data_IF_837322139258
#
_entry.id   IF_837322139258
#
_cell.length_a   1.000
_cell.length_b   1.000
_cell.length_c   1.000
_cell.angle_alpha   90.00
_cell.angle_beta   90.00
_cell.angle_gamma   90.00
#
_symmetry.space_group_name_H-M   'P 1'
#
loop_
_entity.id
_entity.type
_entity.pdbx_description
1 polymer ?
#
# COMPACT_ATOMS: atom_id res chain seq x y z
N UNK A 1 6.83 -5.56 9.54
CA UNK A 1 6.11 -5.45 8.12
C UNK A 1 5.99 -5.27 6.85
N UNK A 2 5.97 -5.90 6.03
CA UNK A 2 6.14 -5.74 4.33
C UNK A 2 4.58 -5.20 3.79
N UNK A 3 4.72 -4.13 3.14
CA UNK A 3 3.57 -3.96 2.37
C UNK A 3 3.90 -3.98 0.66
N UNK A 4 3.59 -5.50 0.18
CA UNK A 4 3.86 -5.72 -0.99
C UNK A 4 3.37 -4.88 -2.23
N UNK A 5 3.84 -4.15 -3.28
CA UNK A 5 2.84 -3.64 -4.18
C UNK A 5 4.06 -4.59 -5.65
N UNK A 6 4.25 -5.62 -5.77
CA UNK A 6 4.54 -5.96 -7.14
C UNK A 6 4.99 -5.17 -7.96
N UNK A 7 5.89 -4.96 -9.45
CA UNK A 7 5.13 -4.70 -10.73
C UNK A 7 4.21 -3.86 -11.12
N UNK A 8 4.32 -2.37 -11.25
CA UNK A 8 3.50 -1.42 -11.71
C UNK A 8 2.03 -1.66 -10.36
N UNK A 9 2.68 -2.01 -9.25
CA UNK A 9 1.19 -2.36 -8.14
C UNK A 9 0.48 -3.68 -8.51
N UNK A 10 1.00 -4.24 -8.78
CA UNK A 10 0.48 -6.14 -9.86
C UNK A 10 1.61 -6.77 -9.39
N UNK A 11 0.64 -8.00 -8.55
CA UNK A 11 1.70 -9.70 -8.24
C UNK A 11 2.28 -9.78 -9.56
N UNK A 12 1.97 -9.43 -10.73
CA UNK A 12 1.88 -10.56 -11.83
C UNK A 12 1.66 -9.70 -13.61
N UNK A 13 2.50 -10.29 -14.46
CA UNK A 13 1.99 -9.45 -15.52
C UNK A 13 0.88 -9.57 -16.30
N UNK A 14 0.55 -10.70 -16.06
CA UNK A 14 -0.69 -11.16 -16.99
C UNK A 14 -1.61 -11.70 -16.53
N UNK A 15 -1.52 -11.62 -15.13
CA UNK A 15 -2.08 -12.86 -13.81
C UNK A 15 -2.24 -13.97 -13.92
N UNK A 16 -1.11 -15.26 -15.04
CA UNK A 16 -0.96 -16.81 -14.96
C UNK A 16 -1.21 -16.91 -13.55
N UNK A 17 -1.60 -18.38 -13.26
CA UNK A 17 -1.61 -19.08 -11.78
C UNK A 17 -0.07 -19.37 -11.49
N UNK A 18 0.98 -19.44 -12.74
CA UNK A 18 2.37 -19.59 -12.46
C UNK A 18 2.83 -18.36 -12.16
N UNK A 19 3.01 -17.15 -12.56
CA UNK A 19 3.25 -15.86 -11.78
C UNK A 19 3.11 -15.69 -10.77
N UNK A 20 1.31 -16.17 -10.22
CA UNK A 20 0.94 -15.74 -8.58
C UNK A 20 1.67 -16.29 -7.93
N UNK A 21 1.67 -17.53 -8.35
CA UNK A 21 2.76 -18.96 -7.49
C UNK A 21 4.14 -18.76 -7.31
N UNK A 22 4.42 -18.12 -8.05
CA UNK A 22 6.19 -17.70 -8.02
C UNK A 22 5.99 -16.44 -7.30
N UNK A 23 5.45 -15.41 -7.29
CA UNK A 23 5.00 -14.22 -6.43
C UNK A 23 5.11 -14.58 -4.64
N UNK A 24 3.38 -15.20 -4.98
CA UNK A 24 3.30 -15.27 -3.54
C UNK A 24 4.60 -16.49 -2.60
N UNK A 25 5.30 -17.20 -3.52
CA UNK A 25 6.07 -18.03 -2.92
C UNK A 25 7.56 -16.96 -2.37
N UNK A 26 7.93 -16.28 -3.04
CA UNK A 26 8.93 -15.15 -2.72
C UNK A 26 8.40 -14.19 -1.86
N UNK A 27 7.44 -13.55 -1.70
CA UNK A 27 6.63 -13.48 -0.64
C UNK A 27 6.90 -14.23 0.79
N UNK A 28 6.48 -15.19 0.57
CA UNK A 28 6.79 -16.14 1.64
C UNK A 28 7.81 -16.50 2.39
N UNK A 29 8.96 -16.18 1.59
CA UNK A 29 10.43 -16.94 1.76
C UNK A 29 10.70 -15.41 3.02
N UNK A 30 10.32 -14.07 3.22
CA UNK A 30 10.84 -13.05 3.42
C UNK A 30 10.60 -13.03 5.02
N UNK A 31 11.51 -12.73 5.51
CA UNK A 31 11.56 -13.27 6.53
C UNK A 31 11.16 -11.54 7.42
N UNK A 32 9.22 -11.33 7.19
CA UNK A 32 9.08 -10.63 8.01
C UNK A 32 7.71 -11.23 9.07
N UNK A 33 7.00 -10.72 9.58
CA UNK A 33 6.14 -11.52 10.31
C UNK A 33 4.73 -11.28 9.66
N UNK A 34 4.81 -10.11 9.30
CA UNK A 34 2.88 -9.97 8.48
C UNK A 34 3.81 -9.39 7.32
N UNK A 35 2.94 -9.91 5.92
CA UNK A 35 3.34 -9.28 4.53
C UNK A 35 1.70 -9.31 4.18
N UNK A 36 1.72 -7.79 3.92
CA UNK A 36 0.43 -7.54 3.56
C UNK A 36 0.51 -6.96 2.27
N UNK A 37 -0.47 -8.14 1.01
CA UNK A 37 -0.57 -8.35 -0.22
C UNK A 37 -1.93 -7.26 -0.66
N UNK A 38 -1.83 -6.01 -1.60
CA UNK A 38 -3.06 -6.05 -2.59
C UNK A 38 -2.87 -6.03 -3.93
N UNK A 39 -3.42 -6.84 -4.47
CA UNK A 39 -3.55 -6.85 -6.23
C UNK A 39 -3.58 -5.74 -6.91
N UNK A 40 -3.48 -6.13 -8.58
CA UNK A 40 -3.29 -4.61 -9.12
C UNK A 40 -3.91 -5.31 -10.56
N UNK A 41 -4.38 -4.09 -11.39
CA UNK A 41 -4.86 -4.31 -12.51
C UNK A 41 -4.40 -5.39 -13.61
N UNK A 42 -3.15 -5.78 -13.42
CA UNK A 42 -2.75 -7.24 -14.12
C UNK A 42 -2.48 -8.59 -13.21
N UNK A 43 -3.14 -8.52 -12.16
CA UNK A 43 -3.74 -9.38 -11.86
C UNK A 43 -5.19 -10.54 -11.97
N UNK A 44 -5.19 -10.23 -13.30
CA UNK A 44 -7.05 -10.57 -14.03
C UNK A 44 -7.51 -12.05 -13.40
N UNK A 45 -6.87 -12.66 -13.41
CA UNK A 45 -6.75 -13.83 -12.60
C UNK A 45 -7.87 -13.98 -11.24
N UNK A 46 -6.98 -13.08 -10.57
CA UNK A 46 -7.50 -12.43 -8.70
C UNK A 46 -8.99 -11.66 -8.83
N UNK A 47 -9.26 -11.69 -10.27
CA UNK A 47 -10.06 -10.83 -9.87
C UNK A 47 -11.88 -12.02 -10.77
N UNK A 48 -12.56 -12.63 -10.15
CA UNK A 48 -12.73 -13.59 -10.46
C UNK A 48 -14.33 -13.40 -11.40
N UNK A 49 -15.07 -11.93 -11.52
CA UNK A 49 -15.92 -11.37 -12.12
C UNK A 49 -15.24 -10.65 -13.47
N UNK A 50 -14.32 -10.23 -13.45
CA UNK A 50 -13.68 -9.65 -14.52
C UNK A 50 -13.11 -11.37 -15.51
N UNK A 51 -12.58 -11.91 -14.86
CA UNK A 51 -11.92 -12.91 -15.50
C UNK A 51 -13.28 -13.90 -16.16
N UNK A 52 -14.11 -14.00 -15.81
CA UNK A 52 -15.13 -15.26 -16.21
C UNK A 52 -15.60 -14.27 -17.11
N UNK A 53 -15.27 -12.73 -17.81
CA UNK A 53 -16.12 -12.35 -18.49
C UNK A 53 -14.76 -12.06 -19.37
N UNK A 54 -13.42 -11.90 -19.39
CA UNK A 54 -12.59 -11.24 -20.22
C UNK A 54 -11.28 -12.29 -20.45
N UNK A 55 -11.25 -13.58 -19.54
CA UNK A 55 -10.19 -14.36 -19.28
C UNK A 55 -9.68 -15.06 -20.62
N UNK A 56 -10.63 -15.16 -22.01
CA UNK A 56 -10.31 -15.27 -22.98
C UNK A 56 -9.19 -14.62 -23.27
N UNK A 57 -9.09 -13.48 -23.43
CA UNK A 57 -8.60 -12.12 -24.12
C UNK A 57 -7.14 -12.19 -23.64
N UNK A 58 -6.87 -12.31 -22.14
CA UNK A 58 -6.05 -12.55 -21.51
C UNK A 58 -4.89 -13.95 -21.84
N UNK A 59 -5.97 -15.11 -22.07
CA UNK A 59 -5.01 -16.63 -21.44
C UNK A 59 -5.43 -17.43 -22.77
N UNK A 60 -6.09 -17.28 -23.91
CA UNK A 60 -6.23 -17.42 -24.97
C UNK A 60 -7.73 -18.51 -24.78
N UNK A 61 -6.68 -20.17 -25.17
CA UNK A 61 -8.28 -20.77 -25.23
C UNK A 61 -8.93 -21.36 -24.42
N UNK A 62 -9.78 -22.26 -24.23
CA UNK A 62 -10.14 -22.72 -23.00
C UNK A 62 -9.79 -23.35 -21.80
N UNK A 63 -8.45 -24.35 -22.36
CA UNK A 63 -7.30 -25.13 -21.50
C UNK A 63 -6.64 -24.04 -20.54
N UNK A 64 -6.04 -22.86 -21.78
CA UNK A 64 -5.04 -21.43 -20.54
C UNK A 64 -6.01 -20.75 -20.18
N UNK A 65 -7.32 -20.27 -20.35
CA UNK A 65 -8.67 -20.02 -18.96
C UNK A 65 -8.76 -20.73 -17.98
N UNK A 66 -9.03 -22.17 -18.07
CA UNK A 66 -9.74 -22.76 -17.08
C UNK A 66 -8.21 -23.42 -15.76
N UNK A 67 -7.22 -23.37 -16.63
CA UNK A 67 -5.69 -23.23 -15.88
C UNK A 67 -6.08 -22.08 -14.47
N UNK A 68 -6.16 -21.07 -15.21
CA UNK A 68 -6.25 -19.74 -14.83
C UNK A 68 -7.22 -19.27 -14.07
N UNK A 69 -8.21 -19.86 -14.18
CA UNK A 69 -9.48 -19.59 -13.36
C UNK A 69 -9.61 -19.77 -11.66
N UNK A 70 -9.16 -20.58 -10.74
CA UNK A 70 -8.86 -21.36 -9.77
C UNK A 70 -7.47 -20.57 -9.29
N UNK A 71 -6.58 -18.94 -9.90
CA UNK A 71 -5.75 -18.31 -9.25
C UNK A 71 -6.08 -17.87 -8.30
N UNK A 72 -7.30 -18.19 -7.54
CA UNK A 72 -7.64 -17.52 -5.99
C UNK A 72 -7.80 -18.20 -5.10
N UNK A 73 -7.31 -19.51 -5.75
CA UNK A 73 -6.83 -20.85 -4.66
C UNK A 73 -5.35 -20.80 -4.28
N UNK A 74 -4.38 -19.78 -4.90
CA UNK A 74 -3.05 -19.60 -4.44
C UNK A 74 -3.38 -18.73 -3.60
N UNK A 75 -4.08 -17.75 -3.31
CA UNK A 75 -3.97 -16.77 -2.31
C UNK A 75 -4.87 -17.48 -1.04
N UNK A 76 -5.73 -18.33 -1.23
CA UNK A 76 -6.46 -19.30 -0.13
C UNK A 76 -5.09 -20.13 0.11
N UNK A 77 -4.28 -20.72 -0.28
CA UNK A 77 -3.59 -21.70 -0.04
C UNK A 77 -2.42 -20.74 1.00
N UNK A 78 -1.97 -19.73 0.71
CA UNK A 78 -1.04 -18.88 1.57
C UNK A 78 -1.58 -18.36 3.10
N UNK A 79 -3.45 -17.91 2.66
CA UNK A 79 -3.80 -17.35 3.81
C UNK A 79 -4.13 -18.63 4.39
N UNK A 80 -4.03 -19.92 4.39
CA UNK A 80 -4.12 -20.58 5.57
C UNK A 80 -3.58 -20.70 6.32
N UNK A 81 -2.08 -20.35 5.81
CA UNK A 81 -0.64 -20.42 6.98
C UNK A 81 -0.77 -19.35 8.10
N UNK A 82 -1.71 -18.44 8.02
CA UNK A 82 -1.84 -17.12 8.88
C UNK A 82 -1.62 -17.91 10.09
N UNK A 83 -1.74 -19.05 10.53
CA UNK A 83 -1.64 -19.60 12.10
C UNK A 83 -0.18 -19.50 12.09
N UNK A 84 0.75 -19.40 11.26
CA UNK A 84 2.06 -19.22 11.41
C UNK A 84 2.81 -17.95 11.81
N UNK A 85 4.27 -17.77 12.25
CA UNK A 85 4.78 -16.18 12.08
C UNK A 85 5.11 -15.60 10.60
N UNK A 86 4.55 -16.03 9.52
CA UNK A 86 4.96 -15.73 8.31
C UNK A 86 3.81 -15.11 7.44
N UNK A 87 2.98 -15.05 8.31
CA UNK A 87 1.36 -14.98 7.63
C UNK A 87 1.87 -13.86 5.92
N UNK A 88 0.89 -14.48 5.30
CA UNK A 88 0.38 -13.41 4.10
C UNK A 88 -0.93 -12.87 4.25
N UNK A 89 -1.16 -11.58 4.35
CA UNK A 89 -2.61 -11.24 4.46
C UNK A 89 -2.82 -10.35 3.23
N UNK A 90 -3.64 -11.42 2.58
CA UNK A 90 -4.24 -10.58 1.04
C UNK A 90 -5.50 -9.62 1.10
N UNK A 91 -5.46 -8.56 1.03
CA UNK A 91 -6.87 -7.48 1.19
C UNK A 91 -7.06 -7.50 -0.21
N UNK A 92 -8.44 -7.87 -0.40
CA UNK A 92 -9.35 -7.33 -1.57
C UNK A 92 -10.56 -6.23 -1.35
N UNK A 93 -10.22 -5.03 -1.31
CA UNK A 93 -11.10 -3.91 -1.01
C UNK A 93 -11.65 -4.39 0.40
N UNK A 94 -10.55 -4.76 1.38
CA UNK A 94 -11.23 -5.25 2.88
C UNK A 94 -9.87 -4.77 4.22
N UNK A 95 -10.58 -4.67 5.02
CA UNK A 95 -9.62 -4.16 6.57
C UNK A 95 -9.22 -5.26 7.16
N UNK A 96 -7.83 -5.49 7.99
CA UNK A 96 -7.40 -6.05 8.74
C UNK A 96 -6.80 -5.34 10.36
N UNK A 97 -7.41 -6.01 11.23
CA UNK A 97 -6.44 -5.71 12.32
C UNK A 97 -5.21 -6.51 12.60
N UNK A 98 -3.98 -5.93 12.95
CA UNK A 98 -2.87 -6.81 12.90
C UNK A 98 -2.46 -6.67 13.84
N UNK A 99 -1.91 -7.24 14.91
CA UNK A 99 -1.15 -7.87 16.08
C UNK A 99 0.36 -8.20 15.64
N UNK A 100 1.54 -8.04 15.90
CA UNK A 100 2.67 -8.04 15.98
C UNK A 100 3.05 -8.76 17.48
N UNK A 101 3.40 -9.83 17.19
CA UNK A 101 3.72 -10.87 18.55
C UNK A 101 4.75 -11.31 18.29
N UNK A 102 5.81 -11.44 17.39
CA UNK A 102 7.44 -11.65 17.56
C UNK A 102 8.14 -11.24 18.91
N UNK A 103 8.72 -12.15 19.63
CA UNK A 103 9.26 -12.18 20.47
C UNK A 103 10.36 -10.82 20.71
N UNK A 104 11.00 -10.76 19.99
CA UNK A 104 11.93 -9.37 19.59
C UNK A 104 11.27 -8.29 19.05
N UNK A 105 10.25 -8.12 18.72
CA UNK A 105 9.18 -7.24 17.96
C UNK A 105 8.87 -6.36 18.29
N UNK A 106 8.27 -5.01 18.45
CA UNK A 106 7.75 -3.78 18.22
C UNK A 106 6.66 -3.87 18.91
N UNK A 107 6.00 -5.35 19.17
CA UNK A 107 4.70 -5.44 19.76
C UNK A 107 3.74 -4.59 19.76
N UNK A 108 3.20 -3.64 18.12
CA UNK A 108 2.13 -2.88 17.70
C UNK A 108 1.15 -3.67 17.52
N UNK A 109 -0.29 -2.78 17.38
CA UNK A 109 -1.23 -3.17 16.88
C UNK A 109 -1.86 -2.08 15.72
N UNK A 110 -2.28 -2.53 15.06
CA UNK A 110 -3.03 -1.14 13.80
C UNK A 110 -3.35 -2.06 12.94
N UNK A 111 -4.87 -0.90 12.52
CA UNK A 111 -5.90 -1.33 11.35
C UNK A 111 -5.23 -0.79 10.00
N UNK A 112 -5.07 -1.72 9.29
CA UNK A 112 -4.70 -1.67 7.72
C UNK A 112 -6.21 -1.67 6.30
N UNK A 113 -6.60 -1.08 5.55
CA UNK A 113 -7.30 -1.32 5.07
C UNK A 113 -6.35 -1.80 3.75
N UNK A 114 -6.81 -2.03 2.59
CA UNK A 114 -6.03 -2.87 1.45
C UNK A 114 -7.28 -2.71 0.48
N UNK A 115 -6.84 -2.24 -0.81
CA UNK A 115 -7.65 -2.18 -2.17
C UNK A 115 -7.00 -2.43 -3.49
N UNK A 116 -7.38 -3.06 -4.63
CA UNK A 116 -6.76 -3.57 -5.53
C UNK A 116 -7.62 -2.15 -6.58
N UNK A 117 -8.20 -1.50 -6.34
CA UNK A 117 -9.29 -1.10 -7.49
C UNK A 117 -8.87 0.25 -7.98
N UNK A 118 -8.98 0.83 -9.06
CA UNK A 118 -8.17 1.79 -10.20
C UNK A 118 -9.05 2.03 -10.81
N UNK A 119 -9.17 3.63 -11.12
CA UNK A 119 -9.53 4.32 -12.10
C UNK A 119 -9.32 4.05 -13.79
N UNK A 120 -9.79 3.49 -13.93
CA UNK A 120 -9.73 2.55 -15.62
C UNK A 120 -10.65 2.43 -16.84
N UNK A 121 -10.63 2.77 -17.62
CA UNK A 121 -11.98 2.70 -18.63
C UNK A 121 -11.14 1.91 -19.96
N UNK A 122 -10.37 1.23 -19.94
CA UNK A 122 -9.83 0.06 -20.70
C UNK A 122 -10.23 -1.66 -20.15
N UNK A 123 -9.63 -2.65 -20.65
CA UNK A 123 -9.97 -4.08 -20.49
C UNK A 123 -8.33 -4.34 -19.39
N UNK A 124 -8.72 -4.35 -18.28
CA UNK A 124 -7.75 -4.74 -17.05
C UNK A 124 -9.05 -4.18 -15.42
N UNK A 125 -8.48 -5.58 -14.94
CA UNK A 125 -9.38 -6.28 -13.82
C UNK A 125 -9.52 -5.27 -12.60
N UNK A 126 -9.89 -5.04 -11.49
CA UNK A 126 -10.25 -3.95 -10.53
C UNK A 126 -9.89 -2.56 -11.29
N UNK A 127 -10.83 -2.70 -12.17
CA UNK A 127 -11.12 -1.38 -13.24
C UNK A 127 -12.76 -1.02 -12.20
N UNK A 128 -12.80 0.29 -12.12
CA UNK A 128 -14.23 0.62 -11.66
C UNK A 128 -14.36 1.77 -12.71
N UNK A 129 -16.01 2.33 -12.98
CA UNK A 129 -15.81 3.10 -13.72
C UNK A 129 -15.32 4.83 -13.82
N UNK A 130 -15.22 5.34 -14.46
CA UNK A 130 -14.48 7.16 -14.69
C UNK A 130 -15.90 8.04 -14.07
N UNK A 131 -17.51 7.50 -13.75
CA UNK A 131 -17.80 7.75 -13.50
C UNK A 131 -17.85 8.21 -11.53
N UNK A 132 -17.61 9.72 -11.55
CA UNK A 132 -17.50 10.04 -10.23
C UNK A 132 -17.90 9.38 -8.71
N UNK A 133 -19.42 9.41 -9.03
CA UNK A 133 -20.39 8.60 -7.84
C UNK A 133 -19.89 6.81 -7.38
N UNK A 134 -19.16 6.11 -8.64
CA UNK A 134 -18.77 4.67 -8.70
C UNK A 134 -17.33 4.98 -7.68
N UNK A 135 -16.74 6.13 -7.80
CA UNK A 135 -15.21 6.09 -6.91
C UNK A 135 -15.73 6.57 -5.51
N UNK A 136 -16.97 7.78 -5.60
CA UNK A 136 -17.60 7.56 -4.38
C UNK A 136 -17.80 6.99 -3.42
N UNK A 137 -18.72 5.70 -4.13
CA UNK A 137 -18.98 4.54 -3.42
C UNK A 137 -17.97 3.83 -3.12
N UNK A 138 -17.50 3.58 -3.98
CA UNK A 138 -16.16 2.87 -3.40
C UNK A 138 -15.12 3.29 -2.62
N UNK A 139 -14.65 4.04 -2.41
CA UNK A 139 -13.59 4.46 -1.37
C UNK A 139 -14.46 4.81 0.07
N UNK A 140 -15.76 5.69 0.12
CA UNK A 140 -16.67 5.63 1.20
C UNK A 140 -16.57 4.35 2.22
N UNK A 141 -16.43 3.40 1.77
CA UNK A 141 -16.29 1.83 2.53
C UNK A 141 -14.98 1.83 3.18
N UNK A 142 -14.12 2.42 3.00
CA UNK A 142 -12.73 2.78 4.01
C UNK A 142 -13.07 3.32 5.64
N UNK A 143 -12.75 2.16 6.67
CA UNK A 143 -13.65 2.77 7.75
C UNK A 143 -12.62 3.66 8.05
N UNK A 144 -12.70 5.05 8.99
CA UNK A 144 -12.30 6.19 9.37
C UNK A 144 -11.17 6.01 10.20
N UNK A 145 -11.07 4.65 10.97
CA UNK A 145 -9.70 4.02 12.05
C UNK A 145 -8.70 3.46 11.61
N UNK A 146 -8.91 3.59 10.25
CA UNK A 146 -7.49 2.89 9.37
C UNK A 146 -6.49 3.58 9.69
N UNK A 147 -5.32 2.89 10.44
CA UNK A 147 -4.09 3.27 10.38
C UNK A 147 -3.45 3.57 9.46
N UNK A 148 -2.95 2.50 8.16
CA UNK A 148 -2.28 2.20 7.07
C UNK A 148 -3.10 2.02 6.06
N UNK A 149 -3.71 2.48 4.87
CA UNK A 149 -3.79 2.28 3.79
C UNK A 149 -2.93 1.86 2.62
N UNK A 150 -3.40 0.82 1.95
CA UNK A 150 -2.65 0.42 0.72
C UNK A 150 -3.77 0.36 0.14
N UNK A 151 -3.45 1.15 -1.26
CA UNK A 151 -4.05 1.33 -2.52
C UNK A 151 -3.27 0.70 -3.66
N UNK A 152 -4.34 -0.20 -4.39
CA UNK A 152 -3.11 0.28 -6.43
C UNK A 152 -2.73 1.21 -6.80
N UNK A 153 -3.87 2.18 -6.82
CA UNK A 153 -4.05 3.34 -7.61
C UNK A 153 -3.49 4.70 -6.13
N UNK A 154 -2.66 5.53 -6.63
CA UNK A 154 -2.39 6.90 -5.95
C UNK A 154 -3.26 7.84 -5.72
N UNK A 155 -3.42 8.53 -5.00
CA UNK A 155 -4.24 9.70 -4.57
C UNK A 155 -3.87 11.33 -5.28
N UNK A 156 -5.31 11.77 -6.54
CA UNK A 156 -4.63 12.90 -6.86
C UNK A 156 -3.63 13.60 -6.52
N UNK A 157 -3.47 14.00 -7.22
CA UNK A 157 -1.89 15.01 -7.26
C UNK A 157 -0.37 15.04 -6.10
N UNK A 158 -0.70 13.16 -5.55
CA UNK A 158 0.09 12.85 -4.26
C UNK A 158 1.04 11.69 -5.28
N UNK A 159 1.54 11.81 -5.15
CA UNK A 159 2.91 10.51 -5.67
C UNK A 159 2.34 10.16 -7.26
N UNK A 160 1.91 10.80 -7.97
CA UNK A 160 0.94 10.25 -9.11
C UNK A 160 1.43 10.97 -10.67
N UNK A 161 2.63 11.68 -10.36
CA UNK A 161 3.10 12.55 -11.19
C UNK A 161 4.72 12.04 -11.67
N UNK A 162 5.00 12.25 -13.07
CA UNK A 162 6.27 12.49 -14.01
C UNK A 162 6.96 13.50 -13.62
N UNK A 163 8.28 12.88 -13.22
CA UNK A 163 9.71 13.88 -12.66
C UNK A 163 9.83 15.52 -13.92
N UNK A 164 9.09 16.54 -13.76
CA UNK A 164 9.37 17.64 -14.79
C UNK A 164 8.28 17.98 -15.09
N UNK A 165 7.06 17.36 -14.67
CA UNK A 165 6.10 18.34 -14.95
C UNK A 165 5.59 19.21 -13.65
N UNK A 166 5.52 20.38 -13.52
CA UNK A 166 5.74 21.51 -12.24
C UNK A 166 4.27 22.18 -12.86
N UNK A 167 3.56 22.16 -13.62
CA UNK A 167 2.87 23.32 -14.28
C UNK A 167 1.63 22.61 -13.61
N UNK A 168 1.06 23.39 -12.31
CA UNK A 168 -0.20 22.98 -12.12
C UNK A 168 -1.13 23.25 -13.89
N UNK A 169 -1.90 22.74 -14.42
CA UNK A 169 -2.61 22.87 -15.35
C UNK A 169 -3.95 22.79 -15.22
N UNK A 170 -4.97 23.88 -15.20
CA UNK A 170 -6.42 23.84 -14.17
C UNK A 170 -7.27 23.49 -15.49
N UNK A 171 -6.99 22.82 -16.31
CA UNK A 171 -7.46 22.41 -17.55
C UNK A 171 -7.43 20.62 -16.95
N UNK A 172 -8.56 20.15 -17.30
CA UNK A 172 -8.53 18.64 -17.46
C UNK A 172 -9.18 18.28 -19.18
N UNK A 173 -7.98 17.95 -19.64
CA UNK A 173 -8.67 17.48 -21.16
C UNK A 173 -7.54 17.44 -22.27
N UNK A 174 -6.09 17.52 -21.60
CA UNK A 174 -5.61 17.25 -22.69
C UNK A 174 -3.97 17.18 -21.69
N UNK A 175 -3.78 15.67 -21.48
CA UNK A 175 -2.64 15.35 -20.87
C UNK A 175 -1.85 15.41 -20.08
N UNK A 176 -2.89 15.70 -18.50
CA UNK A 176 -2.15 16.39 -17.86
C UNK A 176 -1.21 15.92 -16.71
N UNK A 177 -0.72 14.60 -17.37
CA UNK A 177 0.04 14.09 -16.12
C UNK A 177 0.00 13.57 -15.16
N UNK A 178 -1.15 13.39 -14.47
CA UNK A 178 -1.62 13.72 -12.93
C UNK A 178 -2.78 11.94 -13.56
N UNK A 179 -2.43 11.31 -12.88
CA UNK A 179 -3.64 9.79 -13.05
C UNK A 179 -4.01 9.28 -11.78
N UNK A 180 -3.48 9.93 -10.65
CA UNK A 180 -4.33 9.40 -8.93
C UNK A 180 -5.83 10.00 -8.89
N UNK A 181 -6.35 9.21 -7.94
CA UNK A 181 -7.80 9.08 -7.78
C UNK A 181 -7.96 10.31 -6.88
N UNK A 182 -9.00 11.07 -7.61
CA UNK A 182 -9.76 12.64 -6.50
C UNK A 182 -10.69 11.96 -5.45
N UNK A 183 -11.56 11.17 -5.93
CA UNK A 183 -12.55 10.60 -4.67
C UNK A 183 -11.67 9.95 -3.34
N UNK A 184 -10.32 9.20 -4.14
CA UNK A 184 -9.21 8.47 -3.12
C UNK A 184 -8.64 9.49 -1.82
N UNK A 185 -8.33 10.68 -2.83
CA UNK A 185 -7.86 11.90 -2.36
C UNK A 185 -8.93 12.68 -1.19
N UNK A 186 -10.13 12.42 -1.43
CA UNK A 186 -11.02 13.13 -0.76
C UNK A 186 -11.41 12.39 0.70
N UNK A 187 -11.76 11.26 0.21
CA UNK A 187 -11.56 10.25 1.77
C UNK A 187 -10.50 9.87 2.02
N UNK A 188 -9.22 9.94 1.82
CA UNK A 188 -8.34 10.31 2.88
C UNK A 188 -8.08 11.62 3.99
N UNK A 189 -8.62 12.86 3.34
CA UNK A 189 -8.76 13.68 4.00
C UNK A 189 -9.45 13.43 5.29
N UNK A 190 -10.67 12.57 5.15
CA UNK A 190 -11.45 12.08 6.23
C UNK A 190 -10.64 10.72 7.01
N UNK A 191 -10.07 9.88 6.44
CA UNK A 191 -9.16 8.62 7.47
C UNK A 191 -8.28 9.59 8.15
N UNK A 192 -7.06 9.98 7.59
CA UNK A 192 -5.72 10.69 7.76
C UNK A 192 -5.38 9.29 8.04
N UNK A 193 -4.76 8.56 7.60
CA UNK A 193 -3.91 7.54 7.30
C UNK A 193 -2.40 7.82 7.95
N UNK A 194 -2.01 7.15 9.17
CA UNK A 194 -0.33 7.75 8.92
C UNK A 194 0.48 7.08 8.16
N UNK A 195 0.36 6.36 7.58
CA UNK A 195 0.57 5.78 6.32
C UNK A 195 -0.42 5.63 5.15
N UNK A 196 0.00 5.74 3.71
CA UNK A 196 -0.59 5.33 2.74
C UNK A 196 0.21 4.95 1.73
N UNK A 197 0.34 3.46 1.47
CA UNK A 197 1.07 3.33 0.38
C UNK A 197 0.34 2.76 -0.97
N UNK A 198 0.79 3.14 -2.10
CA UNK A 198 0.13 3.01 -3.61
C UNK A 198 1.51 2.76 -4.40
N UNK A 199 1.20 2.34 -5.81
CA UNK A 199 1.71 1.76 -6.86
C UNK A 199 0.97 2.27 -8.15
N UNK A 200 0.69 1.67 -9.21
CA UNK A 200 0.16 1.97 -10.53
C UNK A 200 1.00 2.84 -11.00
N UNK A 201 1.56 4.00 -11.15
CA UNK A 201 2.29 5.02 -11.30
C UNK A 201 3.42 5.61 -11.28
N UNK A 202 4.31 4.61 -12.08
CA UNK A 202 5.92 3.98 -11.76
C UNK A 202 6.89 5.51 -11.60
N UNK A 203 6.59 6.34 -12.48
CA UNK A 203 6.95 8.14 -12.39
C UNK A 203 7.11 8.36 -11.15
N UNK A 204 5.69 8.18 -10.51
CA UNK A 204 5.13 8.93 -9.08
C UNK A 204 6.17 8.07 -8.24
N UNK A 205 7.64 7.45 -8.21
CA UNK A 205 7.90 6.64 -7.29
C UNK A 205 7.89 7.63 -6.23
N UNK A 206 8.42 7.53 -5.09
CA UNK A 206 8.54 8.57 -4.04
C UNK A 206 7.95 8.90 -2.63
N UNK A 207 7.98 9.58 -1.74
CA UNK A 207 6.52 9.96 -1.01
C UNK A 207 6.67 11.31 -0.63
N UNK A 208 5.55 11.41 -0.43
CA UNK A 208 5.01 13.09 0.11
C UNK A 208 4.45 12.82 1.49
N UNK A 209 4.95 13.81 2.39
CA UNK A 209 3.89 14.41 3.76
C UNK A 209 3.10 15.47 3.49
N UNK A 210 1.80 14.68 3.92
CA UNK A 210 0.55 16.15 3.97
C UNK A 210 0.11 16.31 4.93
N UNK A 211 0.07 17.72 5.31
CA UNK A 211 -0.45 18.06 6.44
C UNK A 211 -2.01 18.58 5.93
N UNK A 212 -3.18 17.80 6.62
CA UNK A 212 -4.41 18.16 6.53
C UNK A 212 -4.94 18.91 7.22
N UNK A 213 -5.74 19.96 6.64
CA UNK A 213 -6.35 21.52 7.34
C UNK A 213 -7.98 20.88 7.20
N UNK A 214 -8.63 20.79 8.13
CA UNK A 214 -10.11 20.61 8.68
C UNK A 214 -10.52 22.30 8.03
N UNK A 215 -11.37 22.14 6.87
CA UNK A 215 -12.05 23.46 6.82
C UNK A 215 -13.22 24.02 7.44
N UNK A 216 -13.93 24.88 7.04
CA UNK A 216 -15.02 24.89 8.33
C UNK A 216 -16.67 24.55 8.26
N UNK A 217 -16.14 23.93 6.63
CA UNK A 217 -17.24 22.64 6.80
C UNK A 217 -17.28 21.33 6.42
N UNK A 218 -16.27 20.98 6.92
CA UNK A 218 -15.76 19.72 7.71
C UNK A 218 -14.83 18.80 6.72
N UNK A 219 -14.89 19.60 5.51
CA UNK A 219 -13.54 18.44 4.81
C UNK A 219 -12.31 18.69 5.11
N UNK A 220 -11.67 18.57 5.48
CA UNK A 220 -9.81 18.06 4.97
C UNK A 220 -9.43 18.05 3.26
N UNK A 221 -8.45 19.10 3.52
CA UNK A 221 -8.44 19.02 2.32
C UNK A 221 -6.60 19.17 2.68
N UNK A 222 -5.78 18.54 1.83
CA UNK A 222 -4.16 19.03 1.64
C UNK A 222 -3.27 20.16 1.82
N UNK A 223 -3.00 20.88 2.48
CA UNK A 223 -2.51 22.34 3.04
C UNK A 223 -1.46 22.52 2.84
N UNK A 224 0.04 21.70 2.92
CA UNK A 224 1.30 21.82 2.83
C UNK A 224 1.54 19.97 2.49
N UNK A 225 2.47 20.13 1.37
CA UNK A 225 2.70 18.70 0.83
C UNK A 225 4.70 18.72 0.51
N UNK A 226 5.34 18.24 2.35
CA UNK A 226 6.59 18.08 1.64
C UNK A 226 7.17 16.98 0.56
N UNK A 227 7.82 17.09 -0.02
CA UNK A 227 8.68 16.21 -0.97
C UNK A 227 10.22 16.37 -0.44
N UNK A 228 10.94 15.21 -0.05
CA UNK A 228 12.06 15.24 0.19
C UNK A 228 12.65 13.85 -0.57
N UNK A 229 13.95 14.03 -1.19
CA UNK A 229 13.81 13.06 -1.86
C UNK A 229 14.84 11.70 -1.48
N UNK A 230 14.49 10.51 -2.24
CA UNK A 230 15.06 9.26 -1.89
C UNK A 230 16.35 9.70 -2.39
N UNK A 231 17.44 8.77 -1.77
CA UNK A 231 18.35 8.35 -2.69
C UNK A 231 18.64 8.44 -3.85
N UNK A 232 19.35 8.71 -4.82
CA UNK A 232 19.86 8.33 -6.26
C UNK A 232 19.67 7.03 -6.48
N UNK A 233 19.48 6.96 -7.86
CA UNK A 233 19.59 5.30 -8.14
C UNK A 233 21.19 4.98 -8.10
N UNK A 234 22.10 5.44 -7.96
CA UNK A 234 23.01 5.18 -8.27
C UNK A 234 24.16 5.38 -6.74
N UNK A 235 22.98 5.96 -5.50
CA UNK A 235 23.44 5.48 -4.21
C UNK A 235 23.46 4.31 -3.51
N UNK A 236 24.43 3.75 -2.79
CA UNK A 236 24.11 2.16 -2.10
C UNK A 236 23.33 2.82 -1.14
N UNK A 237 22.99 3.90 -0.90
CA UNK A 237 22.13 4.29 0.79
C UNK A 237 20.45 3.25 0.93
N UNK A 238 19.99 2.78 1.14
CA UNK A 238 18.64 2.46 1.50
C UNK A 238 17.65 3.74 1.54
N UNK A 239 16.37 3.26 0.97
CA UNK A 239 15.71 4.30 1.19
C UNK A 239 14.68 4.48 2.17
N UNK A 240 15.33 5.18 3.21
CA UNK A 240 14.74 5.11 4.57
C UNK A 240 13.75 6.73 4.49
N UNK A 241 12.63 6.10 5.05
CA UNK A 241 12.01 7.62 5.24
C UNK A 241 11.82 7.23 7.04
N UNK A 242 12.12 8.43 7.44
CA UNK A 242 12.54 8.20 9.01
C UNK A 242 10.66 9.02 9.71
N UNK A 243 9.96 8.54 10.09
CA UNK A 243 8.83 9.48 10.82
C UNK A 243 8.61 9.07 12.29
N UNK A 244 9.83 8.51 13.11
CA UNK A 244 9.68 8.46 14.20
C UNK A 244 10.30 9.78 15.13
N UNK A 245 11.19 10.55 14.20
CA UNK A 245 12.40 11.97 14.84
C UNK A 245 13.11 11.66 15.12
N UNK A 246 13.63 10.34 14.66
CA UNK A 246 14.88 10.05 15.14
C UNK A 246 16.27 10.73 14.08
N UNK A 247 16.12 10.73 12.62
CA UNK A 247 16.54 11.63 11.96
C UNK A 247 15.39 12.61 10.40
N UNK A 248 14.70 12.16 10.96
CA UNK A 248 13.32 13.31 10.32
C UNK A 248 12.86 13.69 11.05
N UNK A 249 12.14 15.10 10.83
CA UNK A 249 10.74 15.45 11.80
C UNK A 249 9.79 14.17 12.07
N UNK A 250 9.58 14.00 13.44
CA UNK A 250 7.85 12.83 13.16
C UNK A 250 6.89 13.37 12.69
N UNK A 251 5.83 12.08 12.47
CA UNK A 251 4.63 12.87 12.25
C UNK A 251 3.77 13.88 13.07
N UNK A 252 2.94 14.78 12.56
CA UNK A 252 2.36 15.13 13.65
C UNK A 252 1.06 15.09 13.70
N UNK A 253 0.93 13.86 14.59
CA UNK A 253 0.09 13.01 15.01
C UNK A 253 -0.06 12.61 16.46
N UNK A 254 -1.13 13.69 17.00
CA UNK A 254 -1.27 13.78 18.75
C UNK A 254 -2.16 11.98 18.83
N UNK A 255 -1.58 11.46 20.18
CA UNK A 255 -2.05 10.68 20.56
C UNK A 255 -1.43 9.10 20.42
N UNK A 256 -0.57 8.92 19.73
CA UNK A 256 0.47 7.85 19.84
C UNK A 256 0.91 7.80 20.96
N UNK A 257 0.64 8.52 22.10
CA UNK A 257 1.37 8.35 22.84
C UNK A 257 0.64 7.91 24.51
N UNK A 258 -0.60 8.06 24.52
CA UNK A 258 -1.56 7.81 24.74
C UNK A 258 -1.61 6.77 26.09
N UNK A 259 -1.30 6.17 27.17
CA UNK A 259 -1.28 5.39 27.90
C UNK A 259 -3.25 4.30 27.79
N UNK A 260 -3.54 4.75 27.05
CA UNK A 260 -5.07 4.69 26.85
C UNK A 260 -4.85 2.89 26.50
N UNK A 261 -4.89 1.87 26.36
CA UNK A 261 -5.27 0.53 25.88
C UNK A 261 -5.85 0.74 24.50
N UNK A 262 -5.20 0.89 22.98
CA UNK A 262 -5.65 0.56 22.22
C UNK A 262 -6.35 -0.36 21.94
N UNK A 263 -8.19 -0.08 21.91
CA UNK A 263 -8.92 -1.01 21.25
C UNK A 263 -8.81 -1.60 20.50
N UNK A 264 -8.92 -2.74 19.72
CA UNK A 264 -9.22 -3.42 18.36
C UNK A 264 -10.96 -3.00 18.28
N UNK A 265 -11.96 -2.67 19.52
CA UNK A 265 -13.13 -2.73 19.40
C UNK A 265 -13.43 -1.19 19.67
N UNK A 266 -13.78 -0.61 18.53
CA UNK A 266 -14.85 0.75 18.54
C UNK A 266 -14.26 1.71 19.94
N UNK A 267 -13.24 2.47 19.48
CA UNK A 267 -12.95 3.79 20.01
C UNK A 267 -14.35 5.12 19.18
N UNK A 268 -13.86 5.85 19.64
CA UNK A 268 -14.61 6.97 18.71
C UNK A 268 -13.57 7.00 17.76
N UNK A 269 -13.52 6.57 16.61
CA UNK A 269 -13.12 6.90 15.40
C UNK A 269 -12.73 8.24 14.65
N UNK A 270 -14.15 9.24 15.23
CA UNK A 270 -14.41 10.59 14.66
C UNK A 270 -13.18 11.18 15.78
N UNK A 271 -12.99 10.83 17.01
CA UNK A 271 -11.90 11.26 18.14
C UNK A 271 -10.91 11.44 17.18
N UNK A 272 -10.46 9.91 17.75
CA UNK A 272 -9.25 9.38 16.97
C UNK A 272 -8.28 10.24 15.88
N UNK A 273 -9.47 10.03 14.78
CA UNK A 273 -9.23 11.05 13.28
C UNK A 273 -8.46 12.63 13.58
N UNK A 274 -8.97 13.39 14.82
CA UNK A 274 -8.62 14.35 15.14
C UNK A 274 -7.03 14.86 15.24
N UNK A 275 -6.99 13.81 16.13
CA UNK A 275 -5.45 13.52 16.19
C UNK A 275 -4.49 13.52 15.30
N UNK A 276 -4.92 12.76 13.78
CA UNK A 276 -4.24 12.59 13.33
C UNK A 276 -4.15 13.54 12.06
N UNK A 277 -2.79 14.52 11.61
CA UNK A 277 -2.71 15.60 11.27
C UNK A 277 -2.03 15.10 9.81
N UNK A 278 -1.28 14.61 10.42
CA UNK A 278 -0.32 14.44 8.84
C UNK A 278 0.00 12.61 8.44
N UNK A 279 -0.06 12.49 7.02
CA UNK A 279 -0.33 10.96 6.63
C UNK A 279 0.93 11.49 5.85
N UNK A 280 1.74 9.99 5.60
CA UNK A 280 2.92 10.57 4.77
C UNK A 280 2.62 9.05 3.27
N UNK A 281 2.70 10.00 2.57
CA UNK A 281 1.86 8.95 0.89
C UNK A 281 3.19 8.24 0.30
N UNK A 282 3.11 7.27 0.12
CA UNK A 282 4.57 6.20 -0.28
C UNK A 282 4.17 5.73 -1.84
N UNK A 283 4.64 6.17 -2.98
CA UNK A 283 4.41 5.48 -4.40
C UNK A 283 5.59 4.25 -4.62
N UNK A 284 5.18 3.09 -3.73
CA UNK A 284 6.06 1.95 -3.65
C UNK A 284 6.45 1.39 -4.86
N UNK A 285 6.00 2.17 -6.36
CA UNK A 285 6.77 1.54 -7.51
C UNK A 285 7.55 0.64 -7.80
N UNK A 286 7.87 -0.62 -7.93
CA UNK A 286 8.85 -1.66 -8.08
C UNK A 286 9.28 -1.45 -9.77
N UNK A 287 8.63 -1.13 -10.25
CA UNK A 287 9.09 -0.64 -11.91
C UNK A 287 9.76 0.53 -12.27
N UNK A 288 11.15 0.23 -12.66
CA UNK A 288 11.75 2.27 -12.41
C UNK A 288 11.76 2.55 -13.91
N UNK A 289 11.39 1.69 -14.71
CA UNK A 289 11.05 1.79 -16.48
C UNK A 289 9.43 1.28 -16.71
N UNK A 290 9.05 2.55 -17.31
CA UNK A 290 7.11 1.71 -18.27
C UNK A 290 7.68 1.14 -19.21
N UNK A 291 6.78 0.23 -19.75
CA UNK A 291 6.88 0.04 -20.83
C UNK A 291 6.50 0.99 -22.26
N UNK A 292 7.23 0.96 -23.49
CA UNK A 292 8.07 -0.08 -23.83
C UNK A 292 9.26 -0.01 -23.10
N UNK A 293 10.06 -0.89 -22.53
CA UNK A 293 11.38 -0.92 -21.91
C UNK A 293 12.81 -1.07 -22.48
N UNK A 294 13.00 0.68 -22.56
CA UNK A 294 14.06 0.65 -23.59
C UNK A 294 15.30 0.61 -22.62
N UNK A 295 16.16 -0.38 -23.24
CA UNK A 295 16.97 -0.91 -22.48
C UNK A 295 17.07 -2.02 -20.96
N UNK A 296 15.59 -2.51 -21.16
CA UNK A 296 15.61 -3.68 -20.47
C UNK A 296 14.38 -3.34 -19.41
N UNK A 297 13.87 -4.36 -18.78
CA UNK A 297 12.91 -4.41 -17.25
C UNK A 297 14.12 -3.72 -16.52
N UNK A 298 13.70 -2.84 -15.45
CA UNK A 298 15.15 -2.37 -14.62
C UNK A 298 13.81 -1.95 -13.11
N UNK A 299 14.33 -2.19 -11.93
CA UNK A 299 13.32 -2.28 -10.72
C UNK A 299 13.97 -1.04 -9.83
N UNK A 300 13.32 -0.57 -8.98
CA UNK A 300 13.64 0.24 -7.78
C UNK A 300 13.87 -0.60 -6.65
N UNK A 301 14.95 -0.09 -6.07
CA UNK A 301 15.20 -1.03 -4.34
C UNK A 301 14.07 -0.65 -3.68
N UNK A 302 14.09 -1.43 -2.48
CA UNK A 302 12.74 -0.88 -1.78
C UNK A 302 13.17 -0.06 -1.37
N UNK A 303 11.89 0.41 -0.62
CA UNK A 303 11.02 1.95 0.60
C UNK A 303 11.20 1.14 1.75
N UNK A 304 11.86 1.73 2.51
CA UNK A 304 11.89 1.72 4.30
C UNK A 304 11.12 2.57 5.21
N UNK A 305 10.52 2.58 6.01
CA UNK A 305 9.47 3.52 6.69
C UNK A 305 9.46 2.99 8.06
N UNK A 306 10.26 3.97 8.62
CA UNK A 306 10.45 3.89 10.30
C UNK A 306 9.25 4.50 10.88
N UNK A 307 8.02 3.90 11.13
CA UNK A 307 6.95 4.99 11.88
C UNK A 307 6.25 3.85 13.30
N UNK A 308 6.15 5.29 14.51
CA UNK A 308 5.34 4.49 15.59
C UNK A 308 4.21 4.44 15.43
N UNK A 309 3.91 2.97 15.94
CA UNK A 309 2.85 2.59 15.52
C UNK A 309 2.08 2.50 17.15
N UNK A 310 1.10 2.01 17.74
CA UNK A 310 0.39 1.68 19.12
C UNK A 310 0.82 0.38 19.57
N UNK A 311 1.64 0.14 20.91
CA UNK A 311 1.84 -0.79 21.16
C UNK A 311 0.58 -1.23 22.48
N UNK A 312 0.68 -2.47 21.65
CA UNK A 312 -0.16 -3.30 22.87
C UNK A 312 0.07 -4.01 24.33
N UNK A 313 -0.01 -3.87 25.24
CA UNK A 313 0.47 -4.22 26.82
C UNK A 313 -0.18 -5.61 26.93
N UNK A 314 0.64 -6.43 27.17
CA UNK A 314 0.89 -7.77 27.98
C UNK A 314 1.24 -8.17 29.31
N UNK A 315 -0.31 -7.47 30.14
CA UNK A 315 -0.46 -7.49 31.03
C UNK A 315 0.51 -8.60 31.70
N UNK A 316 0.83 -9.88 31.41
CA UNK A 316 1.36 -10.91 31.58
C UNK A 316 3.01 -10.32 31.47
N UNK A 317 3.49 -9.83 31.32
CA UNK A 317 4.93 -9.39 30.97
C UNK A 317 5.40 -8.27 31.84
N UNK A 318 4.53 -7.34 32.09
CA UNK A 318 4.65 -6.14 33.54
C UNK A 318 4.93 -6.84 34.77
N UNK A 319 5.14 -7.93 34.90
CA UNK A 319 5.40 -8.72 36.25
C UNK A 319 7.24 -8.84 36.19
N UNK A 320 7.86 -8.57 35.29
CA UNK A 320 9.37 -8.90 35.53
C UNK A 320 9.83 -7.21 35.14
N UNK A 321 9.96 -6.09 36.04
CA UNK A 321 10.47 -4.85 35.55
C UNK A 321 11.89 -4.32 35.10
N UNK A 322 11.41 -4.08 33.65
CA UNK A 322 12.52 -3.54 32.64
C UNK A 322 11.36 -2.64 32.05
N UNK A 323 11.95 -1.42 32.55
CA UNK A 323 11.47 -0.04 31.64
C UNK A 323 12.69 -0.13 30.59
N UNK A 324 12.53 -0.87 29.47
CA UNK A 324 13.30 0.10 27.98
C UNK A 324 12.30 1.26 27.78
N UNK A 325 13.49 2.64 28.13
CA UNK A 325 12.91 3.86 27.48
C UNK A 325 13.26 3.54 25.84
N UNK A 326 12.88 2.84 25.13
CA UNK A 326 13.05 2.88 23.57
C UNK A 326 11.67 2.48 22.80
N UNK A 327 11.03 3.83 22.34
CA UNK A 327 9.86 3.81 21.65
C UNK A 327 9.58 3.06 20.63
N UNK A 328 8.97 1.67 20.65
CA UNK A 328 9.12 0.49 19.56
C UNK A 328 8.67 1.34 18.37
N UNK A 329 10.04 0.95 17.34
CA UNK A 329 9.86 1.31 16.19
C UNK A 329 9.33 0.19 14.87
N UNK A 330 8.13 0.15 14.17
CA UNK A 330 7.91 -0.69 13.12
C UNK A 330 8.45 -0.33 11.89
N UNK A 331 9.08 -1.06 11.39
CA UNK A 331 9.05 -0.91 9.75
C UNK A 331 8.38 -1.54 8.91
N UNK A 332 7.78 -0.97 8.08
CA UNK A 332 7.49 -0.85 7.09
C UNK A 332 8.03 -0.98 5.41
N UNK A 333 8.31 -2.02 4.70
CA UNK A 333 9.11 -2.42 3.84
C UNK A 333 7.91 -2.83 2.30
N UNK A 334 8.42 -2.11 1.15
CA UNK A 334 7.39 -2.40 0.14
C UNK A 334 7.85 -3.56 -0.69
N UNK A 335 8.84 -3.71 -0.17
CA UNK A 335 9.44 -5.68 -1.33
C UNK A 335 10.79 -6.09 -0.64
N UNK A 336 10.47 -7.54 -0.09
CA UNK A 336 11.83 -7.66 0.42
C UNK A 336 13.00 -7.98 -0.01
N UNK A 337 14.05 -7.55 0.74
CA UNK A 337 14.83 -7.68 -0.49
C UNK A 337 15.75 -8.77 -0.82
N UNK A 338 16.02 -9.59 -2.53
CA UNK A 338 16.95 -10.33 -2.97
C UNK A 338 15.87 -10.56 -4.67
N UNK A 339 17.16 -10.65 -5.47
CA UNK A 339 16.89 -11.36 -6.47
C UNK A 339 15.93 -10.77 -7.42
N UNK A 340 17.17 -10.37 -8.54
CA UNK A 340 16.15 -9.58 -9.93
C UNK A 340 15.60 -10.68 -11.02
N UNK A 341 16.29 -11.87 -10.35
CA UNK A 341 16.33 -13.27 -11.19
C UNK A 341 14.95 -14.09 -11.02
N UNK A 342 14.13 -13.71 -10.41
CA UNK A 342 12.90 -14.29 -10.96
C UNK A 342 12.01 -14.05 -11.70
N UNK A 343 12.34 -12.91 -12.92
CA UNK A 343 11.63 -12.75 -14.08
C UNK A 343 12.46 -12.30 -15.20
N UNK A 344 13.57 -12.68 -15.46
CA UNK A 344 14.63 -12.65 -16.80
C UNK A 344 14.45 -14.33 -17.53
N UNK A 345 13.07 -14.56 -18.10
CA UNK A 345 12.93 -15.38 -18.89
C UNK A 345 11.57 -15.56 -20.00
N UNK A 346 11.75 -15.39 -21.22
CA UNK A 346 10.77 -15.23 -21.86
C UNK A 346 10.12 -13.97 -22.41
N UNK A 347 10.18 -13.19 -23.40
CA UNK A 347 10.34 -12.55 -24.66
C UNK A 347 9.01 -13.04 -25.13
#
# INVERSE_FOLDING_TARGET
MATLQQNQGDLSNRGTKSELERTFKWIEEADYEVKIVVAGNHDVSLDPEFYAKHGSHFHGDSTGREKNATSIDIVNKFKDKSATPKSIIFLNHEYAAIKLTRPDGPHTMFKVFGSPFSRFSGLWAFGYSSLPEDGDRLWSQIPLDTDILVTHTPPLGLCDRQPGENTPTDTPGSGSGVYGCKQLLHVMGNIRPMLAVCGHIHEGRGYQRVMWHEAENGFASPMTTTVAPLPSISSKKQNLIDLTGKKQRALENRGSHTTQPYSLEGGDAHANRRLRKETCIVNAAIMARSWPYIGGKAFNRPIVVDINLPVWNDASLSAHGTTSKRRPISRVYNCPGQSSDLWCEET
#
